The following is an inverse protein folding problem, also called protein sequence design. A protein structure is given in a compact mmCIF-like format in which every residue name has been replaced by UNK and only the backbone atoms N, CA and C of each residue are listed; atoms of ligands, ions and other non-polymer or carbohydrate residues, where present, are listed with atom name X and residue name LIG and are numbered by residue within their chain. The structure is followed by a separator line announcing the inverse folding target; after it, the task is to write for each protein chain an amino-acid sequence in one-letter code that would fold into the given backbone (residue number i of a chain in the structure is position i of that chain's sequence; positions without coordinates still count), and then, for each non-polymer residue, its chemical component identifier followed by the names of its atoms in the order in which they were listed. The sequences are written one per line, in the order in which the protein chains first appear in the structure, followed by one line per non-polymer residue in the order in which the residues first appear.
data_IF_930972797800
#
_entry.id   IF_930972797800
#
_cell.length_a   1.000
_cell.length_b   1.000
_cell.length_c   1.000
_cell.angle_alpha   90.00
_cell.angle_beta   90.00
_cell.angle_gamma   90.00
#
_symmetry.space_group_name_H-M   'P 1'
#
loop_
_entity.id
_entity.type
_entity.pdbx_description
1 polymer ?
#
# COMPACT_ATOMS: atom_id res chain seq x y z
N UNK A 1 7.47 -10.47 -6.35
CA UNK A 1 7.64 -9.09 -7.12
C UNK A 1 9.14 -8.47 -6.10
N UNK A 2 9.95 -8.65 -6.91
CA UNK A 2 11.08 -8.24 -5.61
C UNK A 2 11.07 -6.40 -5.26
N UNK A 3 11.57 -5.80 -4.68
CA UNK A 3 11.90 -4.33 -4.15
C UNK A 3 12.43 -3.50 -5.94
N UNK A 4 13.73 -4.57 -6.62
CA UNK A 4 14.07 -3.96 -7.42
C UNK A 4 13.21 -4.16 -8.47
N UNK A 5 12.43 -4.73 -8.74
CA UNK A 5 11.31 -4.64 -9.66
C UNK A 5 10.32 -3.58 -9.61
N UNK A 6 9.98 -2.88 -8.42
CA UNK A 6 9.42 -1.58 -7.72
C UNK A 6 10.13 -0.31 -8.15
N UNK A 7 11.09 -0.90 -7.69
CA UNK A 7 12.24 0.34 -8.34
C UNK A 7 12.06 1.21 -9.59
N UNK A 8 12.43 -0.36 -10.55
CA UNK A 8 12.37 -0.55 -11.77
C UNK A 8 10.87 0.60 -12.79
N UNK A 9 9.52 0.31 -11.97
CA UNK A 9 8.44 0.56 -12.39
C UNK A 9 8.54 2.05 -12.10
N UNK A 10 8.85 2.50 -10.68
CA UNK A 10 8.66 4.11 -10.36
C UNK A 10 9.40 4.86 -11.55
N UNK A 11 10.88 4.36 -11.72
CA UNK A 11 11.90 4.94 -12.46
C UNK A 11 11.06 5.30 -14.08
N UNK A 12 10.09 4.59 -14.59
CA UNK A 12 9.18 4.79 -15.89
C UNK A 12 8.36 5.50 -15.78
N UNK A 13 8.71 6.61 -14.61
CA UNK A 13 6.96 7.65 -14.75
C UNK A 13 5.94 7.45 -14.16
N UNK A 14 5.65 6.35 -13.92
CA UNK A 14 4.16 5.65 -13.62
C UNK A 14 4.21 6.28 -12.17
N UNK A 15 3.04 7.37 -12.02
CA UNK A 15 2.56 7.51 -10.75
C UNK A 15 2.01 6.63 -9.83
N UNK A 16 3.12 5.54 -9.21
CA UNK A 16 3.17 4.48 -8.44
C UNK A 16 2.62 4.65 -7.03
N UNK A 17 1.76 4.59 -6.65
CA UNK A 17 1.20 4.37 -5.10
C UNK A 17 1.75 3.32 -4.23
N UNK A 18 3.13 3.87 -3.57
CA UNK A 18 3.24 2.53 -3.10
C UNK A 18 2.66 2.12 -1.75
N UNK A 19 2.24 0.89 -1.10
CA UNK A 19 1.75 1.08 0.53
C UNK A 19 2.33 -0.08 0.85
N UNK A 20 3.15 -0.03 1.76
CA UNK A 20 3.96 -0.87 2.42
C UNK A 20 2.84 -1.76 3.39
N UNK A 21 2.40 -2.95 3.42
CA UNK A 21 1.86 -3.49 4.93
C UNK A 21 2.22 -4.37 5.83
N UNK A 22 3.58 -3.76 6.22
CA UNK A 22 4.32 -4.28 7.50
C UNK A 22 4.37 -3.90 8.72
N UNK A 23 4.14 -3.74 9.78
CA UNK A 23 4.17 -3.43 11.01
C UNK A 23 5.16 -1.99 11.33
N UNK A 24 4.49 -0.77 11.48
CA UNK A 24 5.25 0.31 12.08
C UNK A 24 6.68 0.25 12.37
N UNK A 25 7.11 -0.88 13.15
CA UNK A 25 8.11 -1.39 14.16
C UNK A 25 9.01 -1.94 13.28
N UNK A 26 8.92 -2.76 12.04
CA UNK A 26 9.40 -3.11 11.41
C UNK A 26 9.97 -1.85 10.68
N UNK A 27 9.65 -1.05 9.89
CA UNK A 27 9.82 -0.18 9.42
C UNK A 27 10.48 0.96 10.12
N UNK A 28 10.93 1.02 11.15
CA UNK A 28 11.50 2.00 11.92
C UNK A 28 12.96 1.54 12.41
N UNK A 29 13.27 0.14 11.73
CA UNK A 29 14.27 -0.78 12.19
C UNK A 29 14.62 -1.30 10.75
N UNK A 30 14.15 -1.28 9.58
CA UNK A 30 14.91 -1.43 8.24
C UNK A 30 14.55 -0.48 7.23
N UNK A 31 13.98 0.74 7.87
CA UNK A 31 13.43 1.68 6.84
C UNK A 31 12.47 1.13 6.30
N UNK A 32 11.96 2.54 5.23
CA UNK A 32 10.90 2.41 4.26
C UNK A 32 11.51 2.95 2.62
N UNK A 33 10.48 2.23 1.87
CA UNK A 33 11.13 3.18 0.86
C UNK A 33 10.57 4.61 0.81
N UNK A 34 11.13 5.12 -0.26
CA UNK A 34 10.56 6.56 -0.54
C UNK A 34 9.70 7.15 -1.19
N UNK A 35 8.39 7.28 -1.01
CA UNK A 35 7.15 7.52 -1.46
C UNK A 35 6.33 6.06 -1.13
N UNK A 36 6.93 5.94 -0.24
CA UNK A 36 5.69 4.45 0.48
C UNK A 36 5.34 4.78 1.87
N UNK A 37 3.61 4.88 1.74
CA UNK A 37 2.77 5.06 2.76
C UNK A 37 2.90 3.75 3.65
N UNK A 38 2.75 3.60 4.42
CA UNK A 38 2.48 2.08 5.65
C UNK A 38 0.73 2.56 6.05
N UNK A 39 0.65 1.13 5.99
CA UNK A 39 -0.95 1.06 5.94
C UNK A 39 -0.81 -0.80 6.24
N UNK A 40 -0.28 -1.10 8.01
CA UNK A 40 -0.25 -2.28 8.19
C UNK A 40 -1.31 -3.28 7.66
N UNK A 41 -1.09 -4.59 7.65
CA UNK A 41 -2.12 -5.45 7.07
C UNK A 41 -3.67 -5.54 7.93
N UNK A 42 -3.18 -5.48 9.57
CA UNK A 42 -4.75 -5.27 10.52
C UNK A 42 -5.34 -4.30 9.93
N UNK A 43 -4.59 -2.84 9.43
CA UNK A 43 -5.94 -1.73 9.06
C UNK A 43 -6.10 -1.97 7.80
N UNK A 44 -5.77 -2.47 6.78
CA UNK A 44 -6.46 -2.42 5.80
C UNK A 44 -7.82 -2.09 5.46
N UNK A 45 -8.70 -3.12 6.42
CA UNK A 45 -9.68 -3.04 6.18
C UNK A 45 -9.96 -2.04 6.37
N UNK A 46 -10.33 -1.14 7.73
CA UNK A 46 -10.57 -0.42 8.10
C UNK A 46 -10.01 1.38 7.72
N UNK A 47 -8.64 1.20 7.13
CA UNK A 47 -8.03 2.47 6.20
C UNK A 47 -8.66 2.31 4.99
N UNK A 48 -9.31 1.10 4.22
CA UNK A 48 -10.27 1.39 3.21
C UNK A 48 -11.80 1.66 3.15
N UNK A 49 -12.54 1.32 4.17
CA UNK A 49 -13.74 1.77 4.84
C UNK A 49 -13.76 3.30 5.03
N UNK A 50 -12.41 4.11 5.79
CA UNK A 50 -12.83 5.40 6.18
C UNK A 50 -13.32 6.15 4.32
N UNK A 51 -14.04 7.78 4.47
CA UNK A 51 -14.09 8.28 3.22
C UNK A 51 -12.91 8.68 3.05
N UNK A 52 -12.92 9.29 1.93
CA UNK A 52 -11.92 10.07 1.23
C UNK A 52 -10.75 11.01 1.92
N UNK A 53 -11.75 11.96 2.63
CA UNK A 53 -10.60 12.95 3.72
C UNK A 53 -10.17 12.75 4.84
N UNK A 54 -10.87 11.74 5.56
CA UNK A 54 -10.57 10.51 6.70
C UNK A 54 -9.27 9.93 6.53
N UNK A 55 -9.08 9.14 5.71
CA UNK A 55 -7.84 8.39 4.76
C UNK A 55 -6.97 9.08 4.15
N UNK A 56 -7.02 10.48 3.52
CA UNK A 56 -6.21 11.52 3.39
C UNK A 56 -5.69 11.84 4.63
N UNK A 57 -6.11 12.40 5.26
CA UNK A 57 -5.83 12.62 6.57
C UNK A 57 -4.84 11.95 7.36
N UNK A 58 -5.33 10.76 7.34
CA UNK A 58 -4.53 9.53 8.70
C UNK A 58 -3.09 9.12 7.72
N UNK A 59 -3.11 9.10 6.42
CA UNK A 59 -2.08 8.41 6.11
C UNK A 59 -1.20 9.09 4.44
N UNK A 60 -1.80 10.30 4.76
CA UNK A 60 -1.03 11.85 4.00
C UNK A 60 -0.92 11.11 2.69
N UNK A 61 -2.11 10.36 1.94
CA UNK A 61 -1.96 10.27 0.50
C UNK A 61 -3.64 9.89 0.14
N UNK A 62 -4.14 10.15 -1.09
CA UNK A 62 -5.29 10.08 -1.71
C UNK A 62 -6.07 8.37 -1.68
N UNK A 63 -6.80 8.53 -1.42
CA UNK A 63 -6.94 7.17 -0.98
C UNK A 63 -7.22 6.66 -2.32
N UNK A 64 -6.73 5.25 -2.93
CA UNK A 64 -7.18 4.84 -4.22
C UNK A 64 -8.51 4.45 -4.49
N UNK A 65 -8.93 5.11 -5.76
CA UNK A 65 -10.29 4.78 -6.58
C UNK A 65 -10.30 3.11 -6.60
N UNK A 66 -11.48 2.42 -6.37
CA UNK A 66 -11.57 0.76 -6.39
C UNK A 66 -11.42 0.33 -8.29
N UNK A 67 -10.66 1.24 -8.62
CA UNK A 67 -10.67 0.27 -10.33
C UNK A 67 -9.12 1.13 -11.13
N UNK A 68 -8.15 1.54 -9.57
CA UNK A 68 -6.76 2.21 -9.69
C UNK A 68 -5.71 1.02 -9.90
N UNK A 69 -5.14 1.40 -11.32
CA UNK A 69 -4.22 0.47 -11.64
C UNK A 69 -2.66 0.79 -11.26
N UNK A 70 -2.41 1.27 -10.30
CA UNK A 70 -1.47 2.46 -10.04
C UNK A 70 -0.96 2.14 -8.64
N UNK A 71 -1.36 1.16 -7.69
CA UNK A 71 -1.32 0.54 -6.60
C UNK A 71 -0.36 0.09 -6.57
N UNK A 72 0.46 -0.29 -5.02
CA UNK A 72 1.22 -1.54 -5.10
C UNK A 72 1.27 -1.72 -3.70
N UNK A 73 1.04 -2.86 -3.41
CA UNK A 73 0.96 -3.64 -1.77
C UNK A 73 2.34 -4.05 -1.89
N UNK A 74 3.24 -3.79 -1.28
CA UNK A 74 4.39 -4.71 -0.72
C UNK A 74 4.57 -5.19 0.48
N UNK A 75 5.18 -6.17 1.10
CA UNK A 75 5.96 -6.55 2.25
C UNK A 75 7.09 -7.35 2.70
N UNK A 76 7.50 -7.74 3.86
CA UNK A 76 8.97 -8.18 3.57
C UNK A 76 9.01 -10.05 2.68
N UNK A 77 8.42 -10.85 2.81
CA UNK A 77 7.64 -11.75 2.65
C UNK A 77 6.47 -12.03 1.74
N UNK A 78 6.17 -11.07 1.12
CA UNK A 78 5.00 -11.55 -0.12
C UNK A 78 3.44 -11.61 0.80
N UNK A 79 3.90 -12.26 1.58
CA UNK A 79 2.21 -13.21 2.22
C UNK A 79 1.41 -12.35 2.86
N UNK A 80 1.57 -10.87 3.76
CA UNK A 80 1.18 -9.69 4.05
C UNK A 80 0.46 -8.96 2.86
N UNK A 81 1.29 -9.02 1.77
CA UNK A 81 0.47 -7.85 0.63
C UNK A 81 -0.28 -8.79 -0.24
N UNK A 82 -0.49 -10.36 0.05
CA UNK A 82 -1.83 -11.21 -1.00
C UNK A 82 -3.07 -10.74 -0.11
N UNK A 83 -2.48 -10.72 1.15
CA UNK A 83 -3.63 -10.72 2.41
C UNK A 83 -4.22 -9.38 1.85
N UNK A 84 -3.52 -8.57 1.65
CA UNK A 84 -4.49 -7.34 1.74
C UNK A 84 -4.95 -7.06 0.46
N UNK A 85 -4.57 -7.36 -0.83
CA UNK A 85 -4.73 -7.90 -1.86
C UNK A 85 -6.47 -7.94 -1.71
N UNK A 86 -6.21 -9.19 -1.07
CA UNK A 86 -7.79 -10.46 -1.65
C UNK A 86 -8.44 -9.58 -0.36
N UNK A 87 -8.64 -8.65 0.86
CA UNK A 87 -8.92 -8.04 1.78
C UNK A 87 -9.62 -6.90 0.74
N UNK A 88 -9.04 -6.42 -0.39
CA UNK A 88 -9.77 -5.27 -0.63
C UNK A 88 -10.32 -5.85 -2.46
N UNK A 89 -9.94 -6.59 -2.81
CA UNK A 89 -10.91 -7.32 -3.69
C UNK A 89 -12.14 -7.93 -3.15
N UNK A 90 -12.46 -8.08 -1.84
CA UNK A 90 -13.44 -8.64 -1.46
C UNK A 90 -14.29 -7.30 -0.95
N UNK A 91 -14.02 -6.32 -0.66
CA UNK A 91 -14.51 -4.50 -0.63
C UNK A 91 -14.87 -3.93 -2.01
N UNK A 92 -14.48 -4.96 -3.45
CA UNK A 92 -14.96 -4.40 -4.50
C UNK A 92 -13.55 -3.63 -5.02
N UNK A 93 -12.34 -3.59 -4.88
CA UNK A 93 -11.32 -2.98 -5.22
C UNK A 93 -10.84 -4.02 -6.42
N UNK A 94 -10.46 -3.42 -7.63
CA UNK A 94 -10.26 -4.70 -9.19
C UNK A 94 -8.92 -3.64 -9.40
#
# INVERSE_FOLDING_TARGET
MTVEHLMSLKNKGANLRLIDVREPSELAQTGKIENAVNIPLGEIVSAFSLDDSSFKNKYEMEKPQKYASNVIFYCKGGVRSMKAIQNLIDMGYK
#
